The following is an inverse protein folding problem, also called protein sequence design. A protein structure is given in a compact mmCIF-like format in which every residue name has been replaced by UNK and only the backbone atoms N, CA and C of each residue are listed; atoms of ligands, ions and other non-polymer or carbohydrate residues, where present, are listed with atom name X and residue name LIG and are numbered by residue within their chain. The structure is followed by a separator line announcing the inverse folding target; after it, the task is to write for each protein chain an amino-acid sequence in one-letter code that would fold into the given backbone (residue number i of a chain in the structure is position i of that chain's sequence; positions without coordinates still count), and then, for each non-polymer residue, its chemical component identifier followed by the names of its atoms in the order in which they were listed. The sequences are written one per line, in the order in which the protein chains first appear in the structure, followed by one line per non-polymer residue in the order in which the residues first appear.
data_IF_804093197308
#
_entry.id   IF_804093197308
#
_cell.length_a   1.000
_cell.length_b   1.000
_cell.length_c   1.000
_cell.angle_alpha   90.00
_cell.angle_beta   90.00
_cell.angle_gamma   90.00
#
_symmetry.space_group_name_H-M   'P 1'
#
loop_
_entity.id
_entity.type
_entity.pdbx_description
1 polymer ?
#
# COMPACT_ATOMS: atom_id res chain seq x y z
N UNK A 1 -7.16 47.18 31.35
CA UNK A 1 -6.52 48.18 31.99
C UNK A 1 -6.01 47.51 33.39
N UNK A 2 -4.78 47.24 33.16
CA UNK A 2 -3.46 47.97 32.71
C UNK A 2 -2.47 47.23 31.99
N UNK A 3 -1.54 47.82 30.66
CA UNK A 3 -0.24 46.98 30.41
C UNK A 3 0.18 48.13 30.52
N UNK A 4 1.97 47.83 29.59
CA UNK A 4 3.14 47.59 30.59
C UNK A 4 4.27 48.32 30.59
N UNK A 5 5.88 48.54 30.93
CA UNK A 5 6.63 48.59 29.95
C UNK A 5 7.71 47.33 30.13
N UNK A 6 8.09 47.03 28.71
CA UNK A 6 8.72 47.49 27.56
C UNK A 6 10.20 47.73 27.72
N UNK A 7 11.03 46.86 27.41
CA UNK A 7 12.09 47.00 26.54
C UNK A 7 12.22 46.25 25.10
N UNK A 8 12.66 46.99 23.88
CA UNK A 8 12.74 46.86 22.74
C UNK A 8 14.44 47.97 22.30
N UNK A 9 14.82 46.65 21.98
CA UNK A 9 16.21 47.19 20.57
C UNK A 9 16.46 46.36 19.66
N UNK A 10 15.83 46.45 18.32
CA UNK A 10 16.15 47.26 17.39
C UNK A 10 17.82 46.40 16.99
N UNK A 11 18.09 45.70 15.74
CA UNK A 11 17.95 45.81 14.31
C UNK A 11 19.29 46.62 14.05
N UNK A 12 20.22 45.87 13.24
CA UNK A 12 21.04 46.49 11.94
C UNK A 12 22.03 45.16 11.41
N UNK A 13 21.66 45.03 10.18
CA UNK A 13 21.94 44.94 9.51
C UNK A 13 22.01 46.00 8.49
N UNK A 14 23.04 46.38 7.20
CA UNK A 14 23.75 45.56 6.60
C UNK A 14 25.32 46.04 6.14
N UNK A 15 26.37 44.81 5.20
CA UNK A 15 26.87 45.57 3.96
C UNK A 15 26.90 44.34 2.88
N UNK A 16 26.89 44.43 1.91
CA UNK A 16 27.28 43.97 0.59
C UNK A 16 28.67 44.52 0.28
N UNK A 17 29.80 43.25 -0.45
CA UNK A 17 30.88 43.83 -1.26
C UNK A 17 31.08 42.82 -1.97
N UNK A 18 30.99 43.30 -3.50
CA UNK A 18 30.82 42.54 -4.82
C UNK A 18 32.17 42.19 -5.40
N UNK A 19 31.51 41.64 -6.59
CA UNK A 19 32.83 40.95 -7.59
C UNK A 19 34.35 40.41 -7.61
N UNK A 20 35.01 39.88 -8.35
CA UNK A 20 35.08 39.32 -9.56
C UNK A 20 36.26 38.56 -9.66
N UNK A 21 36.34 37.46 -10.04
CA UNK A 21 37.36 36.76 -10.57
C UNK A 21 37.07 35.81 -11.89
N UNK A 22 37.01 36.24 -13.07
CA UNK A 22 37.68 35.59 -14.27
C UNK A 22 39.03 35.48 -15.10
N UNK A 23 39.73 34.89 -15.39
CA UNK A 23 40.16 35.29 -16.68
C UNK A 23 39.91 34.18 -17.37
N UNK A 24 40.14 34.88 -18.41
CA UNK A 24 39.97 33.96 -20.29
C UNK A 24 41.61 34.00 -20.35
N UNK A 25 41.73 33.44 -22.02
CA UNK A 25 41.92 31.99 -22.41
C UNK A 25 43.55 31.73 -23.51
N UNK A 26 43.93 30.42 -23.61
CA UNK A 26 45.08 29.94 -24.47
C UNK A 26 45.39 30.66 -25.60
N UNK A 27 46.81 30.89 -25.57
CA UNK A 27 47.38 31.26 -26.74
C UNK A 27 48.35 30.51 -27.37
N UNK A 28 48.44 30.10 -28.40
CA UNK A 28 49.31 28.85 -29.40
C UNK A 28 50.59 29.91 -29.74
N UNK A 29 51.37 28.91 -29.96
CA UNK A 29 52.77 29.17 -30.70
C UNK A 29 53.48 27.99 -30.50
N UNK A 30 54.26 27.03 -31.59
CA UNK A 30 54.78 26.16 -32.05
C UNK A 30 56.06 26.68 -32.24
N UNK A 31 57.46 26.62 -31.61
CA UNK A 31 58.46 26.10 -32.69
C UNK A 31 59.22 24.20 -32.03
N UNK A 32 60.46 24.09 -33.39
CA UNK A 32 60.64 22.90 -33.23
C UNK A 32 61.77 22.56 -32.49
N UNK A 33 62.36 21.49 -32.66
CA UNK A 33 63.83 21.02 -32.21
C UNK A 33 64.37 19.41 -32.28
N UNK A 34 64.76 18.55 -32.73
CA UNK A 34 64.89 17.11 -33.26
C UNK A 34 66.05 17.15 -32.61
N UNK A 35 66.10 15.48 -31.72
CA UNK A 35 67.24 14.70 -31.69
C UNK A 35 66.97 13.71 -30.71
N UNK A 36 67.60 12.50 -30.96
CA UNK A 36 67.68 11.15 -30.42
C UNK A 36 68.05 10.80 -29.20
N UNK A 37 66.99 9.73 -28.67
CA UNK A 37 67.63 9.44 -27.46
C UNK A 37 67.45 7.87 -26.98
N UNK A 38 67.62 6.56 -27.25
CA UNK A 38 66.54 5.60 -26.57
C UNK A 38 66.90 5.03 -24.99
N UNK A 39 65.90 4.53 -24.23
CA UNK A 39 65.59 3.46 -23.76
C UNK A 39 64.51 3.98 -22.47
N UNK A 40 63.72 2.84 -22.30
CA UNK A 40 63.01 1.98 -20.91
C UNK A 40 61.72 2.87 -20.63
N UNK A 41 60.53 1.75 -20.92
CA UNK A 41 58.93 1.98 -20.35
C UNK A 41 59.37 1.36 -18.98
N UNK A 42 58.60 2.35 -18.54
CA UNK A 42 57.90 1.56 -17.00
C UNK A 42 56.33 2.65 -16.97
N UNK A 43 56.11 1.63 -17.23
CA UNK A 43 54.34 1.29 -16.80
C UNK A 43 54.39 1.99 -15.66
N UNK A 44 53.54 2.68 -15.39
CA UNK A 44 52.77 3.04 -14.08
C UNK A 44 51.23 3.42 -14.19
N UNK A 45 50.67 2.31 -13.67
CA UNK A 45 48.80 2.76 -13.94
C UNK A 45 48.59 3.52 -12.88
N UNK A 46 48.11 4.57 -12.77
CA UNK A 46 47.12 5.55 -12.53
C UNK A 46 45.68 5.24 -12.64
N UNK A 47 45.44 4.07 -11.26
CA UNK A 47 43.80 3.84 -11.00
C UNK A 47 43.72 5.04 -10.24
N UNK A 48 42.44 5.72 -10.73
CA UNK A 48 41.32 6.66 -9.70
C UNK A 48 40.47 7.50 -10.51
N UNK A 49 39.11 7.06 -10.79
CA UNK A 49 38.23 7.82 -10.31
C UNK A 49 37.32 6.86 -11.27
N UNK A 50 36.38 6.06 -11.57
CA UNK A 50 35.54 5.54 -11.75
C UNK A 50 34.66 4.46 -10.54
N UNK A 51 35.09 3.71 -9.39
CA UNK A 51 34.43 3.36 -8.73
C UNK A 51 33.57 4.07 -7.36
N UNK A 52 32.85 5.35 -8.05
CA UNK A 52 31.84 5.99 -6.57
C UNK A 52 30.88 5.70 -7.63
N UNK A 53 30.51 6.32 -8.93
CA UNK A 53 29.49 5.87 -9.67
C UNK A 53 28.83 4.56 -10.04
N UNK A 54 29.73 3.39 -10.01
CA UNK A 54 29.26 2.08 -9.59
C UNK A 54 28.61 1.50 -8.77
N UNK A 55 29.01 1.90 -7.59
CA UNK A 55 29.11 1.20 -6.45
C UNK A 55 27.32 2.16 -5.85
N UNK A 56 26.95 3.36 -6.26
CA UNK A 56 26.01 4.04 -6.27
C UNK A 56 24.54 3.76 -7.17
N UNK A 57 25.36 3.14 -8.05
CA UNK A 57 24.44 2.35 -9.20
C UNK A 57 23.53 0.88 -8.67
N UNK A 58 24.66 0.00 -8.73
CA UNK A 58 24.73 -0.85 -8.04
C UNK A 58 24.30 -1.23 -6.91
N UNK A 59 23.54 -0.16 -5.85
CA UNK A 59 22.98 0.21 -4.17
C UNK A 59 21.40 0.67 -4.59
N UNK A 60 20.60 1.12 -5.84
CA UNK A 60 19.96 1.76 -6.73
C UNK A 60 19.59 0.10 -7.11
N UNK A 61 19.97 -0.25 -7.74
CA UNK A 61 19.52 -1.49 -8.60
C UNK A 61 19.33 -2.73 -7.62
N UNK A 62 19.72 -2.72 -6.32
CA UNK A 62 19.85 -3.98 -5.27
C UNK A 62 18.51 -3.43 -4.31
N UNK A 63 18.29 -2.25 -4.66
CA UNK A 63 17.16 -1.82 -4.08
C UNK A 63 15.92 -1.89 -4.82
N UNK A 64 16.16 -2.17 -5.49
CA UNK A 64 14.69 -2.56 -6.87
C UNK A 64 14.45 -3.70 -6.98
N UNK A 65 15.07 -4.99 -6.57
CA UNK A 65 14.65 -6.07 -6.12
C UNK A 65 13.26 -6.10 -5.95
N UNK A 66 12.42 -6.76 -7.65
CA UNK A 66 10.98 -7.43 -7.19
C UNK A 66 10.76 -9.03 -6.22
N UNK A 67 10.19 -8.56 -5.34
CA UNK A 67 9.51 -9.80 -4.41
C UNK A 67 8.52 -10.90 -5.35
N UNK A 68 8.54 -11.24 -6.37
CA UNK A 68 7.44 -12.53 -6.89
C UNK A 68 7.11 -13.33 -5.88
N UNK A 69 6.34 -13.53 -4.88
CA UNK A 69 5.80 -14.56 -4.08
C UNK A 69 4.93 -15.76 -4.94
N UNK A 70 5.58 -16.12 -5.50
CA UNK A 70 5.01 -17.60 -6.32
C UNK A 70 4.45 -18.34 -5.18
N UNK A 71 3.43 -19.15 -5.02
CA UNK A 71 3.05 -20.35 -4.11
C UNK A 71 3.13 -20.84 -5.48
N UNK A 72 3.52 -22.34 -4.92
CA UNK A 72 3.01 -24.12 -5.86
C UNK A 72 2.30 -24.41 -5.76
N UNK A 73 1.55 -24.99 -6.49
CA UNK A 73 -0.28 -25.54 -6.34
C UNK A 73 -0.01 -27.30 -5.61
N UNK A 74 0.37 -27.29 -4.72
CA UNK A 74 -0.06 -29.37 -3.83
C UNK A 74 -1.21 -29.18 -3.88
N UNK A 75 -1.91 -30.45 -4.49
CA UNK A 75 -2.89 -30.96 -4.29
C UNK A 75 -2.82 -32.21 -3.49
N UNK A 76 -3.91 -31.71 -2.30
CA UNK A 76 -4.03 -32.64 -1.17
C UNK A 76 -5.20 -33.47 -1.48
N UNK A 77 -5.12 -34.85 -1.46
CA UNK A 77 -6.44 -35.68 -1.75
C UNK A 77 -7.67 -36.03 -0.25
N UNK A 78 -8.79 -35.85 -1.02
CA UNK A 78 -9.78 -36.27 -0.04
C UNK A 78 -9.65 -37.72 0.82
N UNK A 79 -10.15 -37.99 1.73
CA UNK A 79 -10.08 -38.52 2.84
C UNK A 79 -11.12 -38.94 3.59
N UNK A 80 -12.40 -39.66 3.45
CA UNK A 80 -13.75 -39.18 4.17
C UNK A 80 -13.80 -40.18 4.91
N UNK A 81 -13.89 -38.99 6.51
CA UNK A 81 -14.35 -39.54 8.08
C UNK A 81 -15.73 -39.92 8.00
N UNK A 82 -16.08 -41.14 9.29
CA UNK A 82 -17.40 -41.37 9.07
C UNK A 82 -18.06 -41.10 10.37
N UNK A 83 -19.25 -41.18 10.46
CA UNK A 83 -19.89 -41.33 11.01
C UNK A 83 -20.15 -42.21 12.41
N UNK A 84 -20.10 -41.41 13.69
CA UNK A 84 -20.50 -41.92 15.04
C UNK A 84 -21.40 -41.16 15.73
N UNK A 85 -22.75 -41.57 15.85
CA UNK A 85 -23.32 -41.46 16.90
C UNK A 85 -23.14 -40.96 18.07
N UNK A 86 -24.02 -40.15 18.95
CA UNK A 86 -24.04 -40.24 20.26
C UNK A 86 -24.92 -39.01 20.57
N UNK A 87 -26.06 -39.23 21.11
CA UNK A 87 -27.35 -37.97 21.52
C UNK A 87 -27.26 -37.63 22.96
N UNK A 88 -27.86 -36.65 23.15
CA UNK A 88 -28.03 -36.03 24.50
C UNK A 88 -29.04 -34.86 24.25
N UNK A 89 -30.10 -34.63 25.02
CA UNK A 89 -31.27 -33.87 25.94
C UNK A 89 -30.98 -32.43 25.21
N UNK A 90 -32.31 -32.09 24.65
CA UNK A 90 -32.80 -31.08 24.56
C UNK A 90 -33.08 -30.35 26.33
N UNK A 91 -32.36 -29.08 26.77
CA UNK A 91 -33.14 -28.24 27.67
C UNK A 91 -33.43 -27.37 27.14
N UNK A 92 -34.88 -26.74 27.68
CA UNK A 92 -34.71 -25.67 27.37
C UNK A 92 -34.82 -24.35 28.28
N UNK A 93 -34.42 -23.00 27.47
CA UNK A 93 -34.44 -21.73 28.53
C UNK A 93 -35.47 -21.38 29.46
N UNK A 94 -35.43 -20.84 30.31
CA UNK A 94 -36.94 -20.46 30.72
C UNK A 94 -36.24 -18.98 30.81
N UNK A 95 -36.93 -18.11 30.85
CA UNK A 95 -37.11 -16.45 31.19
C UNK A 95 -37.06 -15.99 32.15
N UNK A 96 -35.25 -15.50 32.07
CA UNK A 96 -35.04 -14.18 33.31
C UNK A 96 -33.93 -13.94 33.28
N UNK A 97 -33.72 -13.01 33.03
CA UNK A 97 -32.26 -11.64 32.59
C UNK A 97 -32.37 -10.65 31.86
N UNK A 98 -33.76 -10.12 32.10
CA UNK A 98 -33.54 -8.80 31.74
C UNK A 98 -33.23 -7.74 32.57
N UNK A 99 -32.37 -6.93 32.19
CA UNK A 99 -31.64 -5.66 33.47
C UNK A 99 -30.11 -5.56 33.80
N UNK A 100 -29.00 -5.89 33.11
CA UNK A 100 -28.15 -5.04 33.32
C UNK A 100 -27.47 -5.08 31.66
N UNK A 101 -27.42 -4.11 30.73
CA UNK A 101 -26.57 -4.25 29.97
C UNK A 101 -26.73 -2.54 29.68
N UNK A 102 -26.06 -1.77 30.35
CA UNK A 102 -25.78 -0.51 30.11
C UNK A 102 -25.12 0.21 28.41
N UNK A 103 -25.24 0.54 27.38
CA UNK A 103 -25.38 1.08 26.44
C UNK A 103 -23.82 1.35 26.25
N UNK A 104 -23.53 0.21 25.05
CA UNK A 104 -22.20 0.64 24.23
C UNK A 104 -22.93 1.14 23.13
N UNK A 105 -22.61 1.97 22.17
CA UNK A 105 -23.43 1.96 21.16
C UNK A 105 -22.55 1.05 20.13
N UNK A 106 -22.87 -0.35 19.94
CA UNK A 106 -22.57 -0.59 18.56
C UNK A 106 -22.52 0.28 17.33
N UNK A 107 -21.89 0.62 17.02
CA UNK A 107 -21.64 1.29 15.51
C UNK A 107 -21.62 0.19 14.92
N UNK A 108 -22.52 -0.04 14.14
CA UNK A 108 -23.04 -1.20 13.07
C UNK A 108 -22.98 -0.42 11.94
N UNK A 109 -21.49 -1.17 11.53
CA UNK A 109 -21.13 -0.55 10.05
C UNK A 109 -22.10 -1.18 9.29
N UNK A 110 -22.51 -0.94 8.55
CA UNK A 110 -23.78 -1.65 7.56
C UNK A 110 -22.99 -1.89 6.07
N UNK A 111 -23.30 -2.82 5.69
CA UNK A 111 -22.51 -2.96 4.20
C UNK A 111 -23.52 -1.97 3.10
N UNK A 112 -22.72 -1.84 1.79
CA UNK A 112 -23.06 -1.04 0.80
C UNK A 112 -23.71 -1.77 -0.28
N UNK A 113 -23.21 -3.26 -0.51
CA UNK A 113 -24.53 -3.88 -0.36
C UNK A 113 -25.47 -4.60 -0.08
N UNK A 114 -26.45 -5.23 -0.32
CA UNK A 114 -27.31 -5.94 0.50
C UNK A 114 -26.62 -7.62 0.70
N UNK A 115 -26.90 -8.45 1.57
CA UNK A 115 -26.50 -9.68 1.60
C UNK A 115 -26.88 -10.53 0.30
N UNK A 116 -28.48 -10.29 0.06
CA UNK A 116 -28.66 -11.06 -1.42
C UNK A 116 -27.67 -10.71 -2.31
N UNK A 117 -27.44 -9.25 -2.75
CA UNK A 117 -26.80 -8.93 -3.68
C UNK A 117 -25.50 -9.52 -3.76
N UNK A 118 -25.46 -9.68 -2.73
CA UNK A 118 -23.68 -10.40 -2.45
C UNK A 118 -23.51 -11.88 -2.68
N UNK A 119 -24.78 -12.80 -2.58
CA UNK A 119 -24.80 -13.90 -2.65
C UNK A 119 -25.25 -14.14 -4.07
N UNK A 120 -25.84 -13.07 -4.78
CA UNK A 120 -26.63 -13.49 -6.58
C UNK A 120 -25.13 -13.24 -7.22
N UNK A 121 -24.34 -12.28 -6.82
CA UNK A 121 -22.68 -12.31 -7.60
C UNK A 121 -22.35 -13.16 -7.23
N UNK A 122 -22.17 -14.07 -5.66
CA UNK A 122 -20.60 -15.00 -6.04
C UNK A 122 -21.53 -16.30 -6.76
N UNK A 123 -22.91 -16.47 -7.02
CA UNK A 123 -23.41 -17.41 -7.62
C UNK A 123 -23.25 -17.34 -9.36
N UNK A 124 -22.93 -15.94 -9.48
CA UNK A 124 -23.12 -15.59 -11.26
C UNK A 124 -21.45 -16.07 -11.84
N UNK A 125 -21.63 -17.00 -12.35
CA UNK A 125 -20.64 -17.54 -13.48
C UNK A 125 -20.01 -16.21 -13.82
N UNK A 126 -18.17 -16.53 -13.97
CA UNK A 126 -17.34 -15.86 -13.94
C UNK A 126 -17.49 -15.08 -15.45
N UNK A 127 -17.93 -15.74 -16.10
CA UNK A 127 -18.10 -15.05 -17.99
C UNK A 127 -19.18 -14.42 -17.98
N UNK A 128 -20.35 -14.56 -16.87
CA UNK A 128 -20.72 -13.37 -17.01
C UNK A 128 -21.14 -12.27 -16.21
N UNK A 129 -20.11 -12.08 -15.11
CA UNK A 129 -20.06 -10.74 -13.77
C UNK A 129 -19.79 -9.55 -14.79
N UNK A 130 -18.99 -9.81 -15.71
CA UNK A 130 -18.70 -8.51 -15.82
C UNK A 130 -19.91 -8.02 -16.81
N UNK A 131 -20.87 -8.60 -17.63
CA UNK A 131 -21.88 -8.31 -18.57
C UNK A 131 -22.60 -7.77 -17.36
N UNK A 132 -23.06 -8.57 -16.90
CA UNK A 132 -24.33 -8.19 -15.36
C UNK A 132 -24.17 -7.11 -14.59
N UNK A 133 -22.71 -6.93 -14.09
CA UNK A 133 -22.63 -5.82 -12.52
C UNK A 133 -21.45 -5.20 -13.34
N UNK A 134 -21.15 -4.62 -14.08
CA UNK A 134 -19.44 -3.96 -15.04
C UNK A 134 -19.48 -3.35 -16.48
N UNK A 135 -21.21 -3.86 -17.13
CA UNK A 135 -21.51 -3.81 -18.23
C UNK A 135 -20.49 -3.91 -19.28
N UNK A 136 -19.58 -5.47 -19.01
CA UNK A 136 -18.91 -5.46 -20.13
C UNK A 136 -17.83 -4.89 -20.77
N UNK A 137 -17.94 -4.40 -21.77
CA UNK A 137 -16.81 -3.57 -22.87
C UNK A 137 -17.45 -2.19 -22.39
N UNK A 138 -18.15 -1.44 -22.05
CA UNK A 138 -18.72 -0.48 -21.67
C UNK A 138 -18.65 -0.06 -20.11
N UNK A 139 -17.89 -0.84 -19.86
CA UNK A 139 -17.03 -0.96 -17.80
C UNK A 139 -17.19 0.65 -17.77
N UNK A 140 -18.11 1.43 -16.77
CA UNK A 140 -17.67 2.58 -16.24
C UNK A 140 -16.89 3.16 -15.65
N UNK A 141 -16.46 1.97 -14.79
CA UNK A 141 -14.74 1.98 -14.17
C UNK A 141 -13.43 1.79 -15.01
N UNK A 142 -13.41 1.47 -16.32
CA UNK A 142 -12.59 1.45 -16.82
C UNK A 142 -12.42 2.78 -17.72
N UNK A 143 -13.16 4.00 -17.99
CA UNK A 143 -12.72 5.04 -18.69
C UNK A 143 -13.36 6.57 -17.52
N UNK A 144 -13.24 7.63 -18.00
CA UNK A 144 -13.58 8.54 -17.50
C UNK A 144 -14.95 9.11 -17.38
N UNK A 145 -15.66 9.17 -18.62
CA UNK A 145 -17.19 9.10 -19.08
C UNK A 145 -18.00 9.15 -17.82
N UNK A 146 -18.35 8.77 -17.50
CA UNK A 146 -18.73 8.46 -16.05
C UNK A 146 -18.96 9.16 -14.52
N UNK A 147 -17.90 10.33 -14.92
CA UNK A 147 -17.13 10.64 -13.63
C UNK A 147 -16.87 12.21 -13.62
N UNK A 148 -17.53 12.90 -12.52
CA UNK A 148 -16.87 14.21 -12.78
C UNK A 148 -15.79 14.83 -12.45
N UNK A 149 -15.03 15.57 -12.39
CA UNK A 149 -14.03 16.25 -12.44
C UNK A 149 -13.40 15.94 -10.36
N UNK A 150 -14.84 16.29 -9.87
CA UNK A 150 -14.19 15.72 -8.10
C UNK A 150 -13.90 14.33 -7.86
N UNK A 151 -14.30 13.70 -9.12
CA UNK A 151 -14.40 12.42 -9.02
C UNK A 151 -12.67 11.44 -9.65
N UNK A 152 -12.60 12.26 -10.09
CA UNK A 152 -11.23 12.48 -10.69
C UNK A 152 -9.78 12.55 -10.62
N UNK A 153 -9.95 12.54 -8.99
CA UNK A 153 -8.16 13.23 -8.35
C UNK A 153 -7.02 13.32 -9.17
N UNK A 154 -6.84 12.12 -10.06
CA UNK A 154 -6.27 11.55 -11.47
C UNK A 154 -7.07 11.61 -12.46
N UNK A 155 -6.79 12.78 -13.85
CA UNK A 155 -7.96 12.62 -14.79
C UNK A 155 -7.77 11.88 -15.72
N UNK A 156 -8.85 11.26 -15.71
CA UNK A 156 -9.13 10.11 -16.92
C UNK A 156 -9.02 8.79 -15.72
N UNK A 157 -9.63 9.26 -14.64
CA UNK A 157 -9.34 7.42 -13.39
C UNK A 157 -10.23 8.24 -12.79
N UNK A 158 -11.21 7.29 -11.99
CA UNK A 158 -11.88 6.99 -11.06
C UNK A 158 -11.27 7.23 -9.98
N UNK A 159 -10.95 7.66 -9.05
CA UNK A 159 -9.53 7.65 -8.03
C UNK A 159 -10.36 9.23 -6.97
N UNK A 160 -9.89 9.14 -5.90
CA UNK A 160 -10.21 10.06 -4.73
C UNK A 160 -9.39 9.72 -3.61
N UNK A 161 -8.35 10.87 -3.49
CA UNK A 161 -7.83 10.74 -1.84
C UNK A 161 -8.22 10.32 -0.77
N UNK A 162 -7.82 9.50 -0.15
CA UNK A 162 -8.34 8.99 1.28
C UNK A 162 -7.67 9.81 2.49
N UNK A 163 -6.33 10.24 2.32
CA UNK A 163 -5.54 11.18 2.83
C UNK A 163 -4.30 11.67 2.01
N UNK A 164 -3.42 12.80 2.65
CA UNK A 164 -2.87 12.98 2.07
C UNK A 164 -1.80 12.53 1.37
N UNK A 165 -1.53 10.99 1.15
CA UNK A 165 -0.81 10.44 0.86
C UNK A 165 -1.12 8.95 -0.10
N UNK A 166 -2.08 8.49 0.38
CA UNK A 166 -3.37 7.23 -0.08
C UNK A 166 -4.29 7.73 -1.11
N UNK A 167 -4.16 7.41 -2.50
CA UNK A 167 -4.95 7.85 -3.48
C UNK A 167 -5.68 6.18 -3.34
N UNK A 168 -6.89 6.03 -3.57
CA UNK A 168 -7.75 4.72 -3.80
C UNK A 168 -8.53 5.57 -5.50
N UNK A 169 -8.31 4.18 -6.71
CA UNK A 169 -8.21 4.13 -7.87
C UNK A 169 -9.18 3.35 -8.78
N UNK A 170 -9.43 3.40 -9.56
CA UNK A 170 -9.75 2.16 -10.46
C UNK A 170 -8.81 2.05 -11.22
N UNK A 171 -9.04 0.75 -11.57
CA UNK A 171 -7.50 0.46 -12.96
C UNK A 171 -7.37 1.32 -13.80
N UNK A 172 -5.77 1.26 -14.22
CA UNK A 172 -5.48 2.09 -14.81
C UNK A 172 -5.49 0.96 -16.44
N UNK A 173 -5.60 2.13 -17.41
CA UNK A 173 -6.19 1.02 -18.83
C UNK A 173 -4.59 1.79 -20.09
N UNK A 174 -4.78 1.38 -21.31
CA UNK A 174 -3.87 1.78 -21.89
C UNK A 174 -4.12 2.97 -22.04
N UNK A 175 -5.09 3.65 -22.84
CA UNK A 175 -6.20 4.97 -22.79
C UNK A 175 -5.52 5.87 -21.61
N UNK A 176 -5.50 5.49 -19.91
CA UNK A 176 -4.98 5.91 -19.47
C UNK A 176 -3.83 7.02 -19.63
N UNK A 177 -2.84 5.68 -19.88
CA UNK A 177 -1.39 6.53 -20.25
C UNK A 177 -1.76 7.22 -21.31
N UNK A 178 -1.87 7.06 -22.45
CA UNK A 178 -2.25 7.64 -23.92
C UNK A 178 -2.68 8.99 -24.27
N UNK A 179 -3.95 8.70 -23.76
CA UNK A 179 -4.62 10.44 -23.62
C UNK A 179 -4.33 10.96 -22.67
N UNK A 180 -4.30 10.61 -21.73
CA UNK A 180 -4.65 10.99 -20.17
C UNK A 180 -3.03 11.49 -19.53
N UNK A 181 -1.94 11.11 -20.00
CA UNK A 181 -0.04 11.08 -19.93
C UNK A 181 -0.50 10.80 -17.87
N UNK A 182 -1.07 10.04 -17.96
CA UNK A 182 -1.14 8.91 -16.43
C UNK A 182 0.54 9.29 -15.50
N UNK A 183 1.23 8.77 -16.14
CA UNK A 183 3.32 8.62 -15.78
C UNK A 183 3.01 10.74 -15.28
N UNK A 184 2.86 11.16 -16.24
CA UNK A 184 2.97 12.76 -16.01
C UNK A 184 2.08 13.05 -14.72
N UNK A 185 0.80 12.77 -14.66
CA UNK A 185 0.03 12.96 -13.56
C UNK A 185 0.80 12.07 -12.37
N UNK A 186 0.66 11.25 -12.42
CA UNK A 186 1.20 11.14 -10.90
C UNK A 186 2.93 11.30 -10.39
N UNK A 187 3.63 11.61 -11.11
CA UNK A 187 4.87 12.22 -10.88
C UNK A 187 4.72 14.03 -10.66
N UNK A 188 3.47 14.18 -11.18
CA UNK A 188 3.46 16.00 -10.44
C UNK A 188 2.38 15.79 -9.07
N UNK A 189 1.20 14.85 -8.84
CA UNK A 189 1.11 14.22 -7.67
C UNK A 189 1.98 13.26 -6.77
N UNK A 190 3.44 13.32 -6.76
CA UNK A 190 4.29 13.11 -6.00
C UNK A 190 3.97 11.00 -5.50
N UNK A 191 3.09 10.75 -6.68
CA UNK A 191 2.59 9.19 -6.71
C UNK A 191 4.05 8.68 -7.28
N UNK A 192 4.41 7.59 -6.10
CA UNK A 192 6.03 7.04 -6.22
C UNK A 192 6.03 5.45 -6.27
N UNK A 193 4.61 4.94 -5.65
CA UNK A 193 4.40 3.70 -6.01
C UNK A 193 2.63 3.55 -6.43
N UNK A 194 2.69 2.20 -7.48
CA UNK A 194 1.34 2.06 -7.75
C UNK A 194 1.11 0.36 -6.91
N UNK A 195 0.15 0.14 -6.10
CA UNK A 195 0.20 -1.77 -5.63
C UNK A 195 -1.31 -1.71 -6.20
N UNK A 196 -1.15 -3.18 -6.99
CA UNK A 196 -1.90 -3.58 -7.78
C UNK A 196 -2.80 -4.79 -6.92
N UNK A 197 -4.00 -4.80 -6.43
CA UNK A 197 -4.71 -5.80 -6.35
C UNK A 197 -5.27 -7.17 -6.89
N UNK A 198 -5.03 -7.02 -8.24
CA UNK A 198 -6.02 -7.90 -9.02
C UNK A 198 -5.34 -8.84 -9.00
N UNK A 199 -5.98 -10.02 -9.42
CA UNK A 199 -5.44 -11.38 -9.80
C UNK A 199 -5.37 -10.69 -11.22
N UNK A 200 -4.31 -11.63 -11.81
CA UNK A 200 -4.06 -11.91 -13.68
C UNK A 200 -5.02 -12.39 -14.54
N UNK A 201 -5.32 -11.80 -15.40
CA UNK A 201 -6.91 -12.20 -15.96
C UNK A 201 -7.91 -11.93 -15.34
N UNK A 202 -7.69 -11.27 -14.38
CA UNK A 202 -9.30 -10.77 -13.96
C UNK A 202 -10.16 -9.80 -14.41
N UNK A 203 -11.32 -9.92 -14.86
CA UNK A 203 -11.97 -9.03 -15.47
C UNK A 203 -11.80 -8.56 -17.35
N UNK A 204 -11.28 -10.17 -17.72
CA UNK A 204 -11.00 -9.98 -19.03
C UNK A 204 -12.09 -9.36 -20.11
N UNK A 205 -13.00 -9.75 -19.92
CA UNK A 205 -14.65 -8.74 -20.48
C UNK A 205 -14.86 -7.58 -20.11
N UNK A 206 -14.23 -6.82 -19.35
CA UNK A 206 -14.44 -5.38 -18.46
C UNK A 206 -13.72 -4.31 -19.18
N UNK A 207 -14.38 -3.35 -20.12
CA UNK A 207 -13.48 -1.85 -20.81
C UNK A 207 -12.69 -2.59 -21.80
N UNK A 208 -11.19 -2.26 -22.18
CA UNK A 208 -10.78 -2.35 -23.01
C UNK A 208 -10.33 -3.84 -22.69
N UNK A 209 -9.74 -4.53 -23.91
CA UNK A 209 -9.08 -6.42 -23.82
C UNK A 209 -7.74 -6.07 -22.90
N UNK A 210 -7.89 -7.42 -22.24
CA UNK A 210 -6.69 -7.49 -21.55
C UNK A 210 -5.33 -7.72 -22.13
N UNK A 211 -3.81 -7.09 -22.09
CA UNK A 211 -2.85 -7.46 -22.95
C UNK A 211 -2.68 -8.90 -22.36
N UNK A 212 -2.26 -9.32 -23.46
CA UNK A 212 -1.47 -10.64 -23.86
C UNK A 212 -0.43 -11.49 -22.87
N UNK A 213 0.40 -10.32 -22.51
CA UNK A 213 2.04 -11.04 -22.11
C UNK A 213 1.59 -10.47 -20.63
N UNK A 214 1.17 -9.59 -20.03
CA UNK A 214 0.62 -8.60 -18.52
C UNK A 214 -0.81 -9.18 -17.74
N UNK A 215 -1.78 -9.92 -19.08
CA UNK A 215 -2.82 -9.89 -18.21
C UNK A 215 -3.61 -9.01 -17.65
N UNK A 216 -3.64 -7.68 -18.04
CA UNK A 216 -4.04 -6.37 -17.13
C UNK A 216 -4.44 -5.54 -18.55
N UNK A 217 -5.16 -4.74 -18.08
CA UNK A 217 -5.61 -3.63 -19.18
C UNK A 217 -4.50 -2.44 -19.21
N UNK A 218 -3.64 -2.99 -18.81
CA UNK A 218 -1.87 -1.90 -18.78
C UNK A 218 -0.91 -2.65 -18.45
N UNK A 219 0.42 -2.27 -19.46
CA UNK A 219 1.52 -2.51 -19.35
C UNK A 219 2.26 -2.05 -17.99
N UNK A 220 2.38 -3.18 -16.72
CA UNK A 220 3.14 -2.19 -15.62
C UNK A 220 3.99 -2.01 -15.69
N UNK A 221 5.53 -2.06 -16.78
CA UNK A 221 6.59 -1.82 -16.97
C UNK A 221 6.42 -0.38 -17.39
N UNK A 222 5.46 0.27 -18.03
CA UNK A 222 5.47 1.68 -18.25
C UNK A 222 5.81 2.53 -16.96
N UNK A 223 4.83 1.98 -15.57
CA UNK A 223 5.31 2.98 -14.84
C UNK A 223 6.83 2.56 -14.11
N UNK A 224 7.58 1.37 -14.12
CA UNK A 224 8.34 0.81 -13.56
C UNK A 224 9.73 1.59 -14.95
N UNK A 225 9.69 1.70 -15.80
CA UNK A 225 10.63 2.72 -16.81
C UNK A 225 10.68 4.01 -16.58
N UNK A 226 9.47 4.64 -15.89
CA UNK A 226 9.50 5.79 -15.10
C UNK A 226 10.06 6.32 -13.70
N UNK A 227 11.07 5.40 -13.74
CA UNK A 227 11.08 4.68 -11.75
C UNK A 227 9.96 4.66 -11.06
N UNK A 228 9.01 4.74 -11.58
CA UNK A 228 7.95 4.21 -9.73
C UNK A 228 7.48 3.01 -10.04
N UNK A 229 7.14 2.31 -8.69
CA UNK A 229 7.57 1.15 -7.93
C UNK A 229 6.07 0.64 -7.99
N UNK A 230 6.43 -0.44 -8.48
CA UNK A 230 4.73 -1.14 -8.33
C UNK A 230 4.58 -2.41 -7.69
N UNK A 231 4.13 -2.93 -7.24
CA UNK A 231 3.59 -4.39 -6.45
C UNK A 231 2.19 -4.49 -6.65
N UNK A 232 2.20 -5.95 -6.82
CA UNK A 232 1.22 -6.70 -7.65
C UNK A 232 0.95 -8.06 -6.48
N UNK A 233 -0.52 -7.73 -5.69
CA UNK A 233 -1.04 -8.60 -4.58
C UNK A 233 -2.23 -9.23 -5.14
N UNK A 234 -2.26 -10.11 -5.73
CA UNK A 234 -3.01 -11.26 -6.34
C UNK A 234 -4.37 -11.29 -4.80
N UNK A 235 -4.94 -9.99 -4.87
CA UNK A 235 -6.40 -10.71 -3.73
C UNK A 235 -7.80 -11.00 -4.57
N UNK A 236 -8.03 -12.26 -4.66
CA UNK A 236 -9.14 -12.93 -5.25
C UNK A 236 -10.41 -12.50 -4.82
N UNK A 237 -10.52 -12.80 -3.48
CA UNK A 237 -11.66 -12.82 -2.51
C UNK A 237 -11.13 -12.58 -0.97
N UNK A 238 -11.60 -11.40 -0.23
CA UNK A 238 -10.52 -11.29 1.23
C UNK A 238 -11.32 -12.78 2.05
N UNK A 239 -11.88 -13.68 1.53
CA UNK A 239 -12.49 -14.72 2.19
C UNK A 239 -11.19 -15.87 2.24
N UNK A 240 -10.30 -15.58 1.52
CA UNK A 240 -9.51 -16.36 1.05
C UNK A 240 -8.09 -16.07 1.14
N UNK A 241 -7.60 -14.24 2.06
CA UNK A 241 -6.75 -13.28 2.38
C UNK A 241 -6.26 -13.66 4.03
N UNK A 242 -4.99 -14.27 4.33
CA UNK A 242 -4.79 -14.42 6.24
C UNK A 242 -4.67 -13.22 6.31
N UNK A 243 -4.99 -12.81 7.81
CA UNK A 243 -4.31 -12.01 8.41
C UNK A 243 -2.76 -11.33 8.19
N UNK A 244 -2.02 -12.36 8.24
CA UNK A 244 -0.65 -11.94 7.67
C UNK A 244 -0.32 -11.58 6.71
N UNK A 245 -0.73 -12.02 5.39
CA UNK A 245 -0.44 -11.49 4.13
C UNK A 245 -1.21 -10.58 3.74
N UNK A 246 -2.48 -9.53 4.81
CA UNK A 246 -2.81 -8.16 5.09
C UNK A 246 -1.78 -7.53 5.13
N UNK A 247 -0.82 -8.25 6.73
CA UNK A 247 0.19 -7.42 7.43
C UNK A 247 1.25 -6.91 6.51
N UNK A 248 1.33 -7.87 5.40
CA UNK A 248 2.35 -8.23 4.90
C UNK A 248 2.80 -6.83 4.05
N UNK A 249 1.60 -6.64 3.11
CA UNK A 249 0.97 -5.62 2.70
C UNK A 249 0.69 -4.49 2.76
N UNK A 250 0.46 -4.29 4.40
CA UNK A 250 0.44 -2.96 4.97
C UNK A 250 2.01 -2.95 5.13
N UNK A 251 2.68 -3.35 5.47
CA UNK A 251 4.62 -3.17 5.42
C UNK A 251 4.73 -2.59 4.51
N UNK A 252 4.80 -3.23 3.20
CA UNK A 252 4.73 -2.82 1.69
C UNK A 252 4.27 -1.37 1.33
N UNK A 253 2.90 -0.86 2.21
CA UNK A 253 2.20 0.26 2.25
C UNK A 253 2.96 1.47 2.66
N UNK A 254 3.49 1.36 4.27
CA UNK A 254 3.81 1.84 4.92
C UNK A 254 5.14 2.36 4.13
N UNK A 255 6.00 1.11 3.76
CA UNK A 255 7.95 1.60 3.07
C UNK A 255 7.71 2.17 1.88
N UNK A 256 6.63 2.17 1.40
CA UNK A 256 5.99 2.86 -0.29
C UNK A 256 6.13 4.69 0.56
N UNK A 257 4.85 4.65 1.67
CA UNK A 257 4.87 6.46 1.91
C UNK A 257 6.36 7.26 2.49
N UNK A 258 7.58 6.16 3.02
CA UNK A 258 8.84 6.72 2.85
C UNK A 258 9.22 7.49 1.79
N UNK A 259 9.11 6.63 0.04
CA UNK A 259 9.56 7.48 -0.83
C UNK A 259 8.41 8.18 -1.46
N UNK A 260 7.20 8.27 -0.83
CA UNK A 260 6.29 9.27 -1.77
C UNK A 260 4.68 8.78 -1.41
N UNK A 261 3.75 9.46 -2.15
CA UNK A 261 2.63 8.76 -2.20
C UNK A 261 2.26 7.30 -3.05
N UNK A 262 1.33 7.22 -2.62
CA UNK A 262 0.57 5.41 -2.97
C UNK A 262 -0.28 5.54 -3.59
N UNK A 263 -0.60 5.07 -5.38
CA UNK A 263 -1.84 4.53 -5.62
C UNK A 263 -2.60 2.93 -5.74
N UNK A 264 -3.48 2.65 -4.91
CA UNK A 264 -3.86 1.53 -5.17
C UNK A 264 -4.97 1.40 -5.21
N UNK A 265 -4.90 0.48 -6.28
CA UNK A 265 -6.21 -0.54 -7.01
C UNK A 265 -6.91 -1.74 -7.13
N UNK A 266 -7.95 -1.53 -7.44
CA UNK A 266 -8.28 -3.11 -7.97
C UNK A 266 -9.04 -2.60 -9.14
N UNK A 267 -10.25 -3.54 -9.53
CA UNK A 267 -10.85 -3.43 -10.73
C UNK A 267 -11.38 -1.87 -10.40
N UNK A 268 -12.75 -2.03 -9.85
CA UNK A 268 -12.94 -0.49 -9.64
C UNK A 268 -12.66 0.67 -8.45
N UNK A 269 -11.85 -0.26 -8.03
CA UNK A 269 -11.00 0.94 -6.55
C UNK A 269 -12.02 1.17 -5.37
N UNK A 270 -13.19 0.11 -5.15
CA UNK A 270 -13.96 0.60 -4.21
C UNK A 270 -13.72 -0.95 -3.12
N UNK A 271 -13.94 -1.75 -3.30
CA UNK A 271 -13.88 -3.34 -2.60
C UNK A 271 -12.59 -3.70 -1.93
N UNK A 272 -11.78 -4.28 -2.72
CA UNK A 272 -10.26 -4.84 -2.47
C UNK A 272 -9.49 -3.35 -1.88
N UNK A 273 -9.12 -2.59 -2.68
CA UNK A 273 -8.35 -1.23 -2.25
C UNK A 273 -9.27 -0.62 -0.97
N UNK A 274 -10.69 -0.50 -1.16
CA UNK A 274 -11.00 0.41 -0.15
C UNK A 274 -11.00 -0.91 1.52
N UNK A 275 -11.34 -1.53 1.64
CA UNK A 275 -10.78 -3.22 2.58
C UNK A 275 -9.13 -2.95 3.06
N UNK A 276 -8.05 -2.69 2.24
CA UNK A 276 -7.25 -2.70 2.17
C UNK A 276 -6.24 -1.43 2.68
N UNK A 277 -6.94 -0.67 2.23
CA UNK A 277 -6.68 0.78 2.69
C UNK A 277 -7.25 0.98 4.51
N UNK A 278 -8.54 0.65 4.44
CA UNK A 278 -8.99 0.22 6.33
C UNK A 278 -7.95 -0.53 7.20
N UNK A 279 -7.87 -1.62 6.26
CA UNK A 279 -6.98 -2.12 7.36
C UNK A 279 -5.60 -1.93 7.55
N UNK A 280 -4.97 -0.73 6.70
CA UNK A 280 -3.65 -0.02 6.32
C UNK A 280 -3.92 1.17 8.40
N UNK A 281 -5.26 1.43 7.74
CA UNK A 281 -5.39 2.75 9.08
C UNK A 281 -5.71 1.85 10.51
N UNK A 282 -6.00 0.83 10.33
CA UNK A 282 -6.51 -0.30 11.40
C UNK A 282 -4.64 -0.28 12.51
N UNK A 283 -3.76 -0.73 11.18
CA UNK A 283 -2.37 -1.56 11.82
C UNK A 283 -1.45 0.23 11.83
N UNK A 284 -1.69 0.96 11.02
CA UNK A 284 -0.89 2.11 11.48
C UNK A 284 -1.22 3.32 12.50
N UNK A 285 -2.50 3.47 12.23
CA UNK A 285 -3.30 4.26 13.18
C UNK A 285 -3.63 3.86 14.32
N UNK A 286 -4.23 2.80 14.32
CA UNK A 286 -5.02 1.89 15.40
C UNK A 286 -6.18 3.30 15.59
N UNK A 287 -6.78 3.37 15.13
CA UNK A 287 -8.40 3.68 15.20
C UNK A 287 -9.20 2.20 14.81
N UNK A 288 -10.04 2.30 15.21
CA UNK A 288 -11.03 1.16 15.31
C UNK A 288 -11.51 0.58 13.52
N UNK A 289 -12.27 -0.40 13.27
CA UNK A 289 -12.93 -1.12 12.15
C UNK A 289 -13.69 -0.26 11.82
N UNK A 290 -14.68 0.22 12.81
CA UNK A 290 -15.59 1.24 12.07
C UNK A 290 -14.95 2.67 11.70
N UNK A 291 -14.08 2.96 12.60
CA UNK A 291 -13.40 4.44 11.95
C UNK A 291 -13.05 4.51 10.92
N UNK A 292 -12.25 3.06 10.91
CA UNK A 292 -11.50 3.24 9.23
C UNK A 292 -12.37 3.31 8.23
N UNK A 293 -13.45 2.30 8.53
CA UNK A 293 -14.08 2.14 6.91
C UNK A 293 -15.02 3.29 6.88
N UNK A 294 -15.53 4.32 8.22
CA UNK A 294 -16.19 4.93 7.54
C UNK A 294 -15.01 6.59 7.09
N UNK A 295 -13.96 6.27 7.80
CA UNK A 295 -13.10 7.42 7.35
C UNK A 295 -12.61 7.07 5.34
N UNK A 296 -12.50 5.93 5.14
CA UNK A 296 -12.81 5.58 4.10
C UNK A 296 -13.43 5.60 3.01
N UNK A 297 -14.92 5.72 3.62
CA UNK A 297 -15.66 6.17 2.61
C UNK A 297 -16.62 7.14 2.46
N UNK A 298 -15.97 8.47 3.80
CA UNK A 298 -16.02 9.84 3.67
C UNK A 298 -15.77 10.53 2.28
N UNK A 299 -14.26 9.67 2.08
CA UNK A 299 -13.19 9.89 1.36
C UNK A 299 -13.95 9.60 -0.25
N UNK A 300 -14.11 8.02 0.20
CA UNK A 300 -14.57 7.63 -1.05
C UNK A 300 -15.97 6.91 -1.13
N UNK A 301 -17.03 7.56 -1.45
CA UNK A 301 -18.36 6.96 -1.26
C UNK A 301 -18.36 5.45 -1.83
N UNK A 302 -19.54 4.75 -1.56
CA UNK A 302 -19.29 3.10 -1.39
C UNK A 302 -18.41 2.23 -1.76
N UNK A 303 -17.52 2.48 -0.92
CA UNK A 303 -16.14 1.80 -0.89
C UNK A 303 -16.42 0.61 0.14
N UNK A 304 -15.82 -0.20 0.03
CA UNK A 304 -16.30 -1.82 1.59
C UNK A 304 -17.53 -2.17 1.22
N UNK A 305 -17.47 -3.08 0.54
CA UNK A 305 -19.22 -2.90 -0.52
C UNK A 305 -20.12 -4.39 0.59
N UNK A 306 -19.22 -5.25 0.62
CA UNK A 306 -19.49 -6.39 1.44
C UNK A 306 -19.77 -6.65 2.89
N UNK A 307 -20.24 -7.54 3.67
CA UNK A 307 -20.01 -7.77 5.41
C UNK A 307 -19.20 -8.50 5.44
N UNK A 308 -18.58 -9.58 4.00
CA UNK A 308 -17.25 -10.11 3.92
C UNK A 308 -16.07 -9.14 4.10
N UNK A 309 -16.07 -8.37 3.77
CA UNK A 309 -15.31 -7.33 3.62
C UNK A 309 -15.13 -6.28 4.89
N UNK A 310 -16.00 -6.05 5.71
CA UNK A 310 -15.82 -5.91 6.63
C UNK A 310 -15.38 -6.46 7.75
N UNK A 311 -15.78 -7.82 7.86
CA UNK A 311 -15.61 -8.73 8.55
C UNK A 311 -14.24 -8.89 8.26
N UNK A 312 -13.40 -9.00 7.48
CA UNK A 312 -12.19 -9.39 7.50
C UNK A 312 -11.31 -8.30 7.84
N UNK A 313 -11.90 -6.45 8.00
CA UNK A 313 -11.14 -5.92 8.83
C UNK A 313 -11.45 -6.09 10.58
N UNK A 314 -12.31 -6.20 11.01
CA UNK A 314 -12.70 -6.47 12.47
C UNK A 314 -11.74 -7.53 12.53
N UNK A 315 -11.34 -9.27 11.66
CA UNK A 315 -10.62 -9.97 12.26
C UNK A 315 -9.48 -9.50 11.93
N UNK A 316 -9.00 -8.54 10.94
CA UNK A 316 -7.40 -7.98 11.11
C UNK A 316 -7.22 -6.89 12.24
N UNK A 317 -8.39 -6.20 12.85
CA UNK A 317 -8.47 -5.27 14.14
C UNK A 317 -7.85 -6.35 15.33
N UNK A 318 -8.81 -7.58 15.23
CA UNK A 318 -8.41 -8.57 16.66
C UNK A 318 -7.54 -9.12 16.35
N UNK A 319 -6.82 -9.16 14.97
CA UNK A 319 -5.53 -10.06 14.93
C UNK A 319 -4.46 -8.53 15.57
N UNK A 320 -4.43 -7.54 15.27
CA UNK A 320 -3.28 -6.86 15.44
C UNK A 320 -3.43 -6.51 16.73
N UNK A 321 -4.85 -6.36 17.66
CA UNK A 321 -4.79 -6.14 19.23
C UNK A 321 -4.19 -7.31 19.68
N UNK A 322 -4.27 -8.45 19.25
CA UNK A 322 -4.16 -9.90 19.60
C UNK A 322 -2.21 -10.08 19.86
N UNK A 323 -1.67 -9.64 18.78
CA UNK A 323 -0.63 -10.07 18.49
C UNK A 323 0.66 -8.99 18.06
N UNK A 324 -0.34 -7.72 17.57
CA UNK A 324 0.59 -6.88 17.46
C UNK A 324 0.67 -5.71 18.57
N UNK A 325 0.48 -5.86 19.91
CA UNK A 325 1.00 -5.67 20.94
C UNK A 325 2.38 -6.47 21.68
N UNK A 326 3.66 -5.35 21.62
CA UNK A 326 4.85 -6.20 22.21
C UNK A 326 4.96 -6.34 23.68
N UNK A 327 4.10 -5.64 24.51
CA UNK A 327 4.17 -6.28 25.78
C UNK A 327 2.25 -6.20 25.87
N UNK A 328 1.67 -7.30 26.46
CA UNK A 328 0.35 -7.61 26.43
C UNK A 328 0.01 -7.10 27.67
N UNK A 329 -1.48 -6.00 27.71
CA UNK A 329 -1.48 -5.93 28.98
C UNK A 329 -1.72 -6.97 29.83
N UNK A 330 -1.73 -6.45 30.90
CA UNK A 330 -1.61 -7.03 32.45
C UNK A 330 -3.08 -8.36 32.42
N UNK A 331 -4.24 -7.82 31.37
CA UNK A 331 -4.95 -9.18 31.26
C UNK A 331 -5.15 -10.41 29.96
N UNK A 332 -3.56 -9.85 29.15
CA UNK A 332 -3.38 -11.13 28.44
C UNK A 332 -2.10 -11.51 28.92
N UNK A 333 -1.46 -11.04 29.58
CA UNK A 333 -0.60 -11.72 30.60
C UNK A 333 -0.71 -13.18 31.43
N UNK A 334 -1.63 -13.23 31.68
CA UNK A 334 -2.50 -14.57 32.30
C UNK A 334 -2.43 -15.25 30.69
N UNK A 335 -2.63 -15.53 29.78
CA UNK A 335 -1.73 -16.67 28.68
C UNK A 335 -1.08 -17.09 28.23
N UNK A 336 0.21 -16.79 29.36
CA UNK A 336 1.42 -17.79 29.16
C UNK A 336 2.55 -17.23 27.80
N UNK A 337 1.89 -15.78 27.46
CA UNK A 337 3.39 -15.31 26.21
C UNK A 337 4.57 -15.73 26.64
N UNK A 338 5.23 -16.44 26.60
CA UNK A 338 7.08 -16.10 26.67
C UNK A 338 7.67 -15.03 26.29
N UNK A 339 8.66 -14.44 26.71
CA UNK A 339 9.80 -13.45 26.08
C UNK A 339 9.90 -13.61 24.63
N UNK A 340 10.53 -14.80 23.99
CA UNK A 340 10.49 -15.06 22.99
C UNK A 340 9.68 -15.24 22.20
N UNK A 341 8.17 -15.40 22.25
CA UNK A 341 7.23 -15.51 21.55
C UNK A 341 6.78 -13.98 20.83
N UNK A 342 6.71 -13.15 22.60
CA UNK A 342 6.64 -11.23 22.37
C UNK A 342 8.02 -11.07 20.97
N UNK A 343 9.13 -11.54 21.51
CA UNK A 343 9.90 -10.69 20.04
C UNK A 343 9.68 -11.29 18.64
N UNK A 344 9.12 -13.02 18.66
CA UNK A 344 8.73 -13.35 17.49
C UNK A 344 7.29 -12.26 16.44
N UNK A 345 6.60 -12.11 17.21
CA UNK A 345 5.71 -11.59 16.97
C UNK A 345 5.50 -10.01 16.75
N UNK A 346 6.66 -9.50 17.54
CA UNK A 346 7.25 -8.01 17.29
C UNK A 346 8.00 -7.70 16.00
N UNK A 347 8.77 -8.56 15.48
CA UNK A 347 9.46 -8.40 14.58
C UNK A 347 8.24 -8.88 13.53
N UNK A 348 7.25 -9.71 13.45
CA UNK A 348 6.67 -9.62 12.33
C UNK A 348 5.31 -8.74 12.20
N UNK A 349 5.42 -7.84 13.31
CA UNK A 349 4.34 -6.44 13.24
C UNK A 349 5.25 -5.32 12.72
N UNK A 350 6.25 -5.10 13.30
CA UNK A 350 7.26 -4.01 12.63
C UNK A 350 7.06 -3.84 11.36
N UNK A 351 7.53 -2.21 11.18
CA UNK A 351 8.16 -2.06 10.04
C UNK A 351 9.85 -2.95 9.41
N UNK A 352 9.63 -3.12 8.36
CA UNK A 352 11.31 -4.12 8.47
C UNK A 352 12.64 -3.20 9.15
N UNK A 353 13.16 -1.39 9.14
CA UNK A 353 13.37 -0.92 9.90
C UNK A 353 13.55 -0.77 11.19
N UNK A 354 12.07 -1.08 11.77
CA UNK A 354 12.08 -1.11 13.39
C UNK A 354 12.14 -2.49 13.70
N UNK A 355 11.98 -3.59 12.67
CA UNK A 355 12.07 -5.03 13.39
C UNK A 355 13.88 -5.22 13.41
N UNK A 356 14.82 -4.48 12.48
CA UNK A 356 16.05 -4.69 12.56
C UNK A 356 16.33 -4.52 13.44
N UNK A 357 16.00 -2.79 13.79
CA UNK A 357 16.61 -1.81 15.34
C UNK A 357 16.21 -1.96 16.26
N UNK A 358 14.90 -2.69 16.91
CA UNK A 358 14.55 -3.49 17.68
C UNK A 358 14.75 -5.38 17.72
N UNK A 359 15.29 -5.60 17.48
CA UNK A 359 15.15 -7.28 17.32
C UNK A 359 15.25 -7.86 18.46
N UNK A 360 16.18 -7.09 19.50
CA UNK A 360 16.43 -7.92 21.10
C UNK A 360 15.71 -6.57 21.82
N UNK A 361 14.83 -5.75 21.35
CA UNK A 361 14.26 -5.07 22.76
C UNK A 361 12.70 -4.93 22.40
N UNK A 362 12.22 -5.40 23.75
CA UNK A 362 10.71 -5.41 23.60
C UNK A 362 10.55 -3.89 23.44
N UNK A 363 9.54 -3.60 22.69
CA UNK A 363 9.01 -2.12 22.41
C UNK A 363 7.53 -2.07 23.65
N UNK A 364 7.36 -1.48 24.44
CA UNK A 364 6.26 -0.76 25.11
C UNK A 364 5.36 -0.32 24.40
N UNK A 365 4.55 -1.00 23.82
CA UNK A 365 2.98 -0.89 22.55
C UNK A 365 3.30 0.17 22.14
N UNK A 366 3.19 0.21 20.82
CA UNK A 366 2.10 1.07 19.61
C UNK A 366 0.74 1.49 20.48
N UNK A 367 0.76 2.05 21.19
CA UNK A 367 -0.28 2.46 22.04
C UNK A 367 -0.79 3.62 20.65
N UNK A 368 -2.05 2.95 19.64
CA UNK A 368 -2.78 3.92 19.39
C UNK A 368 -3.79 4.81 20.09
N UNK A 369 -2.78 5.87 20.25
CA UNK A 369 -3.52 6.98 21.01
C UNK A 369 -4.85 7.42 20.42
N UNK A 370 -6.11 7.40 21.25
CA UNK A 370 -7.31 7.76 20.90
C UNK A 370 -7.78 9.22 20.74
#
# INVERSE_FOLDING_TARGET
MFNPPGTVLTLEEPAQIEQENQPQPISQSAEEGEEEGEEEVVVVEEEGHQNSEEHQQEEDEQQNRVIVNRRPSVQIGIVPNQQTADGQREEKPTADKKQTQKKQKKLTVRPSYSTLRTNIIRLTPESMKCKLYCKGSKCIYCGPENWTENQQAIKGLYSHWINNEILAMARPTIRTFEEFDLIKQFKKQHIRTVLNLQCVKEHDFCGPPLIGHTGFTYNPELLMREKLYYFNFAVPDFGTVSSKSILDICKVIWFSLKHGRIGIHCHAGLGRTGTMIACFLVWSKGISSPNAIEAVRSARPNSIQSIDQINVIEEFELYVQKHGTALPSIFFAHNGLTLRQLMVNQSQFLPSDEARRYAHIPKANLKFKN
#
